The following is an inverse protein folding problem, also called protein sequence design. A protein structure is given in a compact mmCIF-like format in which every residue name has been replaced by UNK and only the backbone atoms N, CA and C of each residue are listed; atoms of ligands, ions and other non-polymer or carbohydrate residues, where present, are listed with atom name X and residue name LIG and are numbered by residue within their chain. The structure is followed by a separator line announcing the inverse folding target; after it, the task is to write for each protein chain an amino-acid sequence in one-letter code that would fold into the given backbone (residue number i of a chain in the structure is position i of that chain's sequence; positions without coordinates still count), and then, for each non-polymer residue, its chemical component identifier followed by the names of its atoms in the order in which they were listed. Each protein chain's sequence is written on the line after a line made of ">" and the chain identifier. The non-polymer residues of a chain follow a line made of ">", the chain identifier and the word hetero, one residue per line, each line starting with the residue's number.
data_IF_118127706884
#
_entry.id   IF_118127706884
#
_cell.length_a   1.000
_cell.length_b   1.000
_cell.length_c   1.000
_cell.angle_alpha   90.00
_cell.angle_beta   90.00
_cell.angle_gamma   90.00
#
_symmetry.space_group_name_H-M   'P 1'
#
loop_
_entity.id
_entity.type
_entity.pdbx_description
1 polymer ?
#
# COMPACT_ATOMS: atom_id res chain seq x y z
N UNK A 1 34.85 -25.07 -5.19
CA UNK A 1 35.14 -24.07 -4.17
C UNK A 1 34.54 -22.61 -5.04
N UNK A 2 33.50 -22.01 -4.39
CA UNK A 2 32.85 -20.73 -4.73
C UNK A 2 32.57 -20.19 -5.38
N UNK A 3 31.20 -20.58 -5.85
CA UNK A 3 30.49 -19.29 -6.77
C UNK A 3 30.12 -17.88 -5.77
N UNK A 4 30.85 -16.57 -6.04
CA UNK A 4 30.58 -15.47 -5.43
C UNK A 4 29.65 -14.45 -6.09
N UNK A 5 28.30 -14.69 -5.58
CA UNK A 5 27.00 -13.68 -5.82
C UNK A 5 27.22 -13.42 -5.29
N UNK A 6 27.37 -11.78 -5.88
CA UNK A 6 27.28 -10.33 -5.27
C UNK A 6 26.65 -10.18 -4.66
N UNK A 7 25.60 -10.25 -3.23
CA UNK A 7 25.03 -9.29 -2.55
C UNK A 7 25.15 -7.98 -2.75
N UNK A 8 24.16 -6.92 -3.44
CA UNK A 8 24.29 -5.86 -3.45
C UNK A 8 23.22 -5.39 -2.27
N UNK A 9 23.98 -5.31 -1.45
CA UNK A 9 22.65 -4.93 0.12
C UNK A 9 23.16 -3.35 -0.19
N UNK A 10 21.78 -2.59 -1.07
CA UNK A 10 21.85 -0.89 -0.73
C UNK A 10 21.96 -0.61 0.83
N UNK A 11 23.09 -0.36 1.25
CA UNK A 11 23.51 -0.14 3.18
C UNK A 11 22.30 0.94 3.12
N UNK A 12 21.87 2.19 2.77
CA UNK A 12 21.27 3.47 2.80
C UNK A 12 19.84 3.39 3.30
N UNK A 13 19.23 2.06 3.03
CA UNK A 13 17.60 1.96 3.73
C UNK A 13 16.98 1.28 4.97
N UNK A 14 17.74 0.20 5.02
CA UNK A 14 17.60 -1.01 5.66
C UNK A 14 17.06 -0.41 6.84
N UNK A 15 17.78 0.52 7.72
CA UNK A 15 17.36 0.67 8.99
C UNK A 15 16.18 0.97 9.19
N UNK A 16 15.81 1.72 8.57
CA UNK A 16 14.29 2.53 8.84
C UNK A 16 13.06 1.04 8.42
N UNK A 17 13.42 0.04 7.49
CA UNK A 17 12.36 -0.67 7.08
C UNK A 17 12.83 -1.56 8.58
N UNK A 18 13.88 -2.08 8.69
CA UNK A 18 13.47 -2.99 10.08
C UNK A 18 12.80 -2.69 11.05
N UNK A 19 12.69 -1.28 11.57
CA UNK A 19 11.51 -0.92 12.39
C UNK A 19 10.56 -1.15 12.25
N UNK A 20 10.12 -0.88 10.99
CA UNK A 20 8.90 -1.23 10.61
C UNK A 20 8.47 -2.34 10.13
N UNK A 21 9.31 -3.30 10.00
CA UNK A 21 9.25 -4.96 9.96
C UNK A 21 8.80 -5.33 11.81
N UNK A 22 9.50 -4.49 12.48
CA UNK A 22 9.30 -5.55 13.75
C UNK A 22 7.97 -4.78 13.90
N UNK A 23 7.65 -3.74 13.93
CA UNK A 23 6.49 -3.21 14.06
C UNK A 23 5.14 -3.76 13.98
N UNK A 24 5.56 -4.25 12.40
CA UNK A 24 4.44 -5.59 11.65
C UNK A 24 4.26 -6.43 12.51
N UNK A 25 5.51 -7.24 12.53
CA UNK A 25 5.62 -8.39 13.26
C UNK A 25 4.75 -8.60 14.57
N UNK A 26 4.95 -7.40 15.32
CA UNK A 26 4.80 -7.13 16.78
C UNK A 26 2.80 -7.40 16.86
N UNK A 27 2.33 -6.66 15.56
CA UNK A 27 1.18 -6.77 15.90
C UNK A 27 0.12 -7.10 14.79
N UNK A 28 0.50 -7.72 13.93
CA UNK A 28 0.27 -8.63 12.51
C UNK A 28 0.81 -10.04 12.03
N UNK A 29 1.56 -10.60 13.04
CA UNK A 29 2.52 -11.62 13.05
C UNK A 29 3.67 -11.48 11.74
N UNK A 30 4.58 -12.25 12.01
CA UNK A 30 5.83 -12.70 10.98
C UNK A 30 5.24 -12.73 9.79
N UNK A 31 4.41 -13.66 9.66
CA UNK A 31 4.12 -13.66 8.02
C UNK A 31 3.54 -12.56 7.19
N UNK A 32 3.06 -11.63 7.67
CA UNK A 32 2.62 -10.05 7.42
C UNK A 32 3.70 -9.05 6.60
N UNK A 33 4.31 -9.58 7.95
CA UNK A 33 6.04 -8.45 8.02
C UNK A 33 6.61 -9.07 7.15
N UNK A 34 7.06 -10.10 6.50
CA UNK A 34 7.75 -10.77 5.59
C UNK A 34 6.90 -10.77 4.02
N UNK A 35 5.44 -10.57 4.27
CA UNK A 35 4.90 -9.89 3.01
C UNK A 35 4.66 -8.51 2.37
N UNK A 36 5.30 -7.84 3.81
CA UNK A 36 5.07 -6.29 3.62
C UNK A 36 5.58 -5.60 2.32
N UNK A 37 5.03 -4.96 1.77
CA UNK A 37 5.78 -4.19 0.19
C UNK A 37 5.96 -2.64 1.34
N UNK A 38 7.54 -2.31 1.04
CA UNK A 38 8.02 -1.12 1.76
C UNK A 38 8.36 -0.12 0.78
N UNK A 39 8.05 0.31 0.02
CA UNK A 39 8.35 1.00 -1.16
C UNK A 39 7.95 2.73 -0.96
N UNK A 40 8.76 3.57 -1.79
CA UNK A 40 8.13 4.97 -1.58
C UNK A 40 6.93 4.90 -3.25
N UNK A 41 7.34 4.13 -4.02
CA UNK A 41 6.54 3.98 -5.33
C UNK A 41 5.93 3.26 -5.23
N UNK A 42 4.24 3.42 -5.40
CA UNK A 42 3.31 2.50 -4.95
C UNK A 42 2.53 2.15 -6.10
N UNK A 43 2.99 2.90 -7.30
CA UNK A 43 2.09 2.47 -8.79
C UNK A 43 2.79 1.28 -9.14
N UNK A 44 3.96 0.77 -8.95
CA UNK A 44 4.84 -0.57 -9.22
C UNK A 44 4.02 -1.80 -8.89
N UNK A 45 3.41 -1.36 -8.19
CA UNK A 45 3.00 -2.94 -7.54
C UNK A 45 1.27 -2.74 -7.78
N UNK A 46 1.03 -3.92 -7.65
CA UNK A 46 -0.28 -4.33 -8.21
C UNK A 46 -1.39 -4.85 -7.34
N UNK A 47 -2.61 -4.15 -7.26
CA UNK A 47 -3.38 -4.38 -6.37
C UNK A 47 -5.29 -4.09 -6.97
N UNK A 48 -6.11 -4.36 -6.36
CA UNK A 48 -7.35 -3.80 -6.60
C UNK A 48 -7.32 -2.44 -6.26
N UNK A 49 -7.02 -2.16 -4.72
CA UNK A 49 -7.44 -1.08 -3.98
C UNK A 49 -6.10 -0.65 -3.37
N UNK A 50 -5.78 0.44 -3.32
CA UNK A 50 -5.14 1.38 -2.93
C UNK A 50 -5.60 1.95 -1.24
N UNK A 51 -5.76 2.09 -0.36
CA UNK A 51 -5.98 2.20 1.15
C UNK A 51 -5.25 3.41 1.87
N UNK A 52 -5.41 4.54 1.18
CA UNK A 52 -3.90 5.32 1.94
C UNK A 52 -4.75 6.82 2.32
N UNK A 53 -4.38 7.10 3.69
CA UNK A 53 -5.04 8.96 4.10
C UNK A 53 -4.42 10.28 3.07
N UNK A 54 -3.61 10.07 2.48
CA UNK A 54 -3.03 10.81 1.77
C UNK A 54 -4.30 11.18 0.69
N UNK A 55 -4.68 12.49 0.33
CA UNK A 55 -5.81 13.07 -0.53
C UNK A 55 -5.62 12.58 -2.03
N UNK A 56 -4.10 12.60 -2.43
CA UNK A 56 -3.28 12.18 -3.43
C UNK A 56 -2.19 11.92 -3.74
N UNK A 57 -2.28 10.79 -4.42
CA UNK A 57 -1.22 9.66 -4.74
C UNK A 57 -0.48 10.23 -6.22
N UNK A 58 0.88 10.29 -6.42
CA UNK A 58 1.47 10.80 -7.64
C UNK A 58 1.59 9.21 -8.23
N UNK A 59 1.55 9.42 -9.58
CA UNK A 59 1.24 8.36 -10.62
C UNK A 59 0.76 7.12 -10.56
N UNK A 60 -0.89 7.75 -9.94
CA UNK A 60 -1.58 6.74 -9.49
C UNK A 60 -2.67 6.66 -10.45
N UNK A 61 -2.24 6.84 -12.00
CA UNK A 61 -2.91 6.74 -13.09
C UNK A 61 -1.97 5.67 -13.88
N UNK A 62 -0.82 5.40 -13.21
CA UNK A 62 -0.12 4.48 -13.58
C UNK A 62 -0.17 2.90 -13.30
N UNK A 63 -0.94 2.94 -12.03
CA UNK A 63 -1.48 1.99 -11.10
C UNK A 63 -2.02 0.88 -11.57
N UNK A 64 -2.65 -0.27 -11.29
CA UNK A 64 -3.89 -1.16 -11.48
C UNK A 64 -4.74 -0.82 -10.48
N UNK A 65 -4.48 -0.82 -9.36
CA UNK A 65 -5.10 -0.51 -8.28
C UNK A 65 -5.76 1.03 -8.36
N UNK A 66 -6.99 1.15 -7.36
CA UNK A 66 -7.81 2.42 -7.36
C UNK A 66 -7.62 3.10 -6.32
N UNK A 67 -7.27 4.28 -6.14
CA UNK A 67 -7.10 4.82 -4.87
C UNK A 67 -8.48 5.30 -3.60
N UNK A 68 -7.96 4.71 -2.83
CA UNK A 68 -9.13 5.18 -1.72
C UNK A 68 -8.94 5.45 -0.63
N UNK A 69 -8.88 7.04 -0.64
CA UNK A 69 -9.21 7.63 1.08
C UNK A 69 -9.49 7.22 2.16
N UNK A 70 -8.48 7.17 3.08
CA UNK A 70 -8.96 6.64 4.32
C UNK A 70 -9.33 7.76 5.36
N UNK A 71 -10.54 8.03 5.80
CA UNK A 71 -10.91 9.53 6.15
C UNK A 71 -9.86 9.47 7.69
N UNK A 72 -9.05 11.02 7.53
CA UNK A 72 -8.28 11.22 8.61
C UNK A 72 -9.17 12.93 8.66
N UNK A 73 -8.65 13.14 9.76
CA UNK A 73 -8.58 14.82 9.98
C UNK A 73 -8.20 16.06 8.84
N UNK A 74 -7.45 15.67 8.67
CA UNK A 74 -6.84 16.66 7.48
C UNK A 74 -6.96 16.91 6.26
N UNK A 75 -7.72 15.60 5.85
CA UNK A 75 -8.27 15.09 4.42
C UNK A 75 -9.64 15.39 4.47
N UNK A 76 -10.84 15.63 5.18
CA UNK A 76 -12.08 15.73 5.13
C UNK A 76 -12.83 16.46 4.40
N UNK A 77 -12.32 17.71 4.30
CA UNK A 77 -12.76 19.03 3.20
C UNK A 77 -12.07 18.59 1.72
N UNK A 78 -11.41 17.06 1.38
CA UNK A 78 -10.88 17.10 0.73
C UNK A 78 -11.89 16.06 -0.71
N UNK A 79 -12.16 16.53 -1.38
CA UNK A 79 -13.51 15.53 -2.31
C UNK A 79 -12.45 14.71 -2.79
N UNK A 80 -12.94 13.53 -3.53
CA UNK A 80 -12.41 12.04 -3.54
C UNK A 80 -13.48 11.23 -4.30
N UNK A 81 -12.95 10.66 -4.79
CA UNK A 81 -13.84 9.57 -5.69
C UNK A 81 -14.29 8.40 -4.59
N UNK A 82 -13.51 7.66 -3.93
CA UNK A 82 -13.75 6.43 -3.04
C UNK A 82 -13.15 6.64 -1.32
N UNK A 83 -13.50 6.72 -0.68
CA UNK A 83 -13.42 6.73 0.88
C UNK A 83 -13.79 6.01 1.88
N UNK A 84 -12.93 6.10 2.67
CA UNK A 84 -13.43 4.66 3.67
C UNK A 84 -13.54 5.47 5.16
N UNK A 85 -14.61 5.44 5.99
CA UNK A 85 -14.48 6.40 7.38
C UNK A 85 -14.23 5.53 8.42
N UNK A 86 -13.72 4.67 7.64
CA UNK A 86 -13.12 4.28 9.09
C UNK A 86 -12.89 2.32 8.60
N UNK A 87 -12.55 1.70 9.51
CA UNK A 87 -12.23 0.20 8.94
C UNK A 87 -13.46 -0.86 9.61
N UNK A 88 -14.73 0.36 10.32
CA UNK A 88 -16.08 -0.52 10.49
C UNK A 88 -17.00 0.03 9.57
N UNK A 89 -16.58 0.90 8.51
CA UNK A 89 -17.53 1.45 7.50
C UNK A 89 -18.33 -0.07 7.30
N UNK A 90 -19.30 0.15 7.36
CA UNK A 90 -20.15 -0.58 6.19
C UNK A 90 -20.69 -0.93 4.63
N UNK A 91 -19.83 0.31 4.43
CA UNK A 91 -19.43 0.04 3.17
C UNK A 91 -17.95 -0.16 2.52
N UNK A 92 -17.61 -0.47 3.49
CA UNK A 92 -15.99 -1.37 2.97
C UNK A 92 -16.34 -2.51 1.96
N UNK A 93 -17.10 -3.43 2.13
CA UNK A 93 -16.80 -4.41 0.78
C UNK A 93 -17.67 -3.76 -0.49
N UNK A 94 -18.67 -2.77 -0.65
CA UNK A 94 -19.09 -2.09 -1.87
C UNK A 94 -18.11 -1.45 -2.44
N UNK A 95 -16.80 -0.66 -1.53
CA UNK A 95 -16.50 -0.27 -1.89
C UNK A 95 -14.88 -1.03 -2.99
N UNK A 96 -14.66 -1.95 -2.09
CA UNK A 96 -13.73 -2.79 -2.75
C UNK A 96 -14.22 -3.73 -4.11
N UNK A 97 -15.82 -3.70 -3.64
CA UNK A 97 -15.81 -4.57 -5.53
C UNK A 97 -15.98 -3.80 -6.41
N UNK A 98 -16.37 -2.30 -6.07
CA UNK A 98 -16.19 -1.23 -7.15
C UNK A 98 -14.64 -0.95 -7.86
N UNK A 99 -14.25 -1.21 -6.60
CA UNK A 99 -12.03 -1.26 -7.35
C UNK A 99 -11.61 -2.61 -8.19
N UNK A 100 -12.19 -3.62 -7.78
CA UNK A 100 -11.99 -4.54 -8.24
C UNK A 100 -12.55 -4.72 -9.87
N UNK A 101 -13.63 -3.93 -10.39
CA UNK A 101 -14.53 -3.78 -11.40
C UNK A 101 -14.09 -3.09 -12.20
N UNK A 102 -13.22 -1.98 -11.78
CA UNK A 102 -11.83 -1.28 -12.41
C UNK A 102 -10.77 -1.56 -12.48
N UNK A 103 -10.31 -2.57 -11.98
CA UNK A 103 -8.59 -2.41 -11.70
C UNK A 103 -8.04 -2.93 -12.84
N UNK A 104 -7.15 -2.25 -13.61
CA UNK A 104 -6.21 -2.97 -14.19
C UNK A 104 -5.61 -3.91 -14.79
N UNK A 105 -5.64 -5.10 -15.42
CA UNK A 105 -4.90 -6.05 -15.33
C UNK A 105 -3.30 -5.35 -15.94
N UNK A 106 -2.14 -5.08 -15.43
CA UNK A 106 -0.93 -4.62 -16.42
C UNK A 106 -0.26 -6.01 -17.58
N UNK A 107 -0.65 -5.44 -18.69
CA UNK A 107 -0.06 -5.94 -19.87
C UNK A 107 1.19 -6.70 -19.98
#
# INVERSE_FOLDING_TARGET
>A
HLAGGAEVADVGHARADEHFVDLLASHFGQTVAEQAIIHKQKELFDGIALIDDRPVINNADQATWQHVVFDAPYNRDIATDLRLKGWSDPNLANILNLCLGRSKTRL
#
